data_IF_576433265084
#
_entry.id   IF_576433265084
#
_cell.length_a   1.000
_cell.length_b   1.000
_cell.length_c   1.000
_cell.angle_alpha   90.00
_cell.angle_beta   90.00
_cell.angle_gamma   90.00
#
_symmetry.space_group_name_H-M   'P 1'
#
loop_
_entity.id
_entity.type
_entity.pdbx_description
1 polymer ?
#
# COMPACT_ATOMS: atom_id res chain seq x y z
N UNK A 1 45.52 11.63 -38.40
CA UNK A 1 45.07 12.49 -37.42
C UNK A 1 43.52 12.84 -37.50
N UNK A 2 42.75 12.00 -36.42
CA UNK A 2 41.16 12.16 -37.01
C UNK A 2 40.71 12.34 -35.77
N UNK A 3 40.76 13.29 -35.15
CA UNK A 3 39.39 14.28 -34.56
C UNK A 3 39.10 13.29 -33.17
N UNK A 4 39.06 13.43 -31.83
CA UNK A 4 38.10 13.78 -31.27
C UNK A 4 36.66 14.10 -31.83
N UNK A 5 35.50 13.82 -31.31
CA UNK A 5 34.26 15.19 -30.29
C UNK A 5 33.81 14.04 -30.00
N UNK A 6 32.85 14.35 -28.86
CA UNK A 6 32.13 13.80 -27.54
C UNK A 6 30.90 13.84 -27.51
N UNK A 7 30.36 12.81 -26.93
CA UNK A 7 28.66 12.87 -26.33
C UNK A 7 27.29 12.97 -27.07
N UNK A 8 26.03 12.70 -26.91
CA UNK A 8 26.04 11.25 -25.87
C UNK A 8 24.60 10.82 -26.50
N UNK A 9 23.96 9.41 -26.58
CA UNK A 9 23.02 10.06 -25.29
C UNK A 9 23.09 8.67 -24.31
N UNK A 10 22.39 8.14 -23.39
CA UNK A 10 20.75 9.05 -22.94
C UNK A 10 21.08 7.45 -22.12
N UNK A 11 20.51 8.48 -20.29
CA UNK A 11 19.27 8.10 -19.50
C UNK A 11 20.15 6.46 -19.12
N UNK A 12 20.79 5.71 -18.81
CA UNK A 12 21.05 4.95 -17.74
C UNK A 12 20.08 5.48 -16.71
N UNK A 13 19.09 5.55 -16.76
CA UNK A 13 18.35 5.12 -15.70
C UNK A 13 18.21 4.14 -14.98
N UNK A 14 18.85 3.83 -13.95
CA UNK A 14 19.00 2.66 -13.12
C UNK A 14 19.30 3.19 -11.44
N UNK A 15 17.95 3.56 -11.13
CA UNK A 15 17.56 4.43 -9.84
C UNK A 15 17.27 2.60 -8.71
N UNK A 16 18.72 2.53 -8.00
CA UNK A 16 18.81 1.67 -6.45
C UNK A 16 17.15 1.83 -6.09
N UNK A 17 17.39 -0.45 -6.42
CA UNK A 17 16.00 -0.86 -5.83
C UNK A 17 16.34 -2.15 -5.83
N UNK A 18 17.56 -2.47 -5.26
CA UNK A 18 18.31 -4.05 -5.13
C UNK A 18 18.00 -4.07 -3.42
N UNK A 19 17.64 -5.32 -3.14
CA UNK A 19 17.45 -5.42 -2.35
C UNK A 19 16.76 -5.63 -0.82
N UNK A 20 15.26 -5.99 -1.12
CA UNK A 20 15.20 -7.33 -0.13
C UNK A 20 14.53 -8.20 -0.80
N UNK A 21 15.39 -9.54 -0.74
CA UNK A 21 15.59 -10.91 -1.12
C UNK A 21 14.41 -10.81 0.17
N UNK A 22 13.30 -10.36 0.89
CA UNK A 22 12.52 -11.19 1.57
C UNK A 22 11.88 -12.42 1.41
N UNK A 23 12.24 -13.44 1.82
CA UNK A 23 11.23 -15.01 1.61
C UNK A 23 9.49 -14.19 1.35
N UNK A 24 9.26 -14.23 0.29
CA UNK A 24 7.68 -13.98 -0.30
C UNK A 24 7.17 -15.65 0.74
N UNK A 25 6.54 -15.36 1.98
CA UNK A 25 5.47 -16.78 2.18
C UNK A 25 4.71 -16.88 1.37
N UNK A 26 5.07 -18.02 0.89
CA UNK A 26 3.77 -18.56 -0.15
C UNK A 26 1.83 -18.53 0.81
N UNK A 27 1.84 -18.10 2.02
CA UNK A 27 0.52 -18.18 2.71
C UNK A 27 0.12 -16.32 2.72
N UNK A 28 -1.24 -16.51 2.86
CA UNK A 28 -1.74 -15.39 3.30
C UNK A 28 -1.73 -14.78 4.86
N UNK A 29 -0.84 -13.48 4.84
CA UNK A 29 -0.56 -13.22 6.07
C UNK A 29 -1.92 -11.95 6.54
N UNK A 30 -2.08 -12.34 7.65
CA UNK A 30 -3.08 -11.26 8.27
C UNK A 30 -2.17 -10.04 9.17
N UNK A 31 -2.54 -8.76 8.38
CA UNK A 31 -2.03 -7.61 8.80
C UNK A 31 -2.32 -7.33 10.34
N UNK A 32 -3.69 -7.66 11.09
CA UNK A 32 -4.05 -7.08 12.40
C UNK A 32 -3.24 -8.11 13.39
N UNK A 33 -2.85 -9.18 12.94
CA UNK A 33 -2.04 -10.26 13.70
C UNK A 33 -0.40 -9.04 14.05
N UNK A 34 -0.03 -8.82 12.91
CA UNK A 34 1.43 -8.55 13.01
C UNK A 34 1.17 -7.12 13.56
N UNK A 35 0.20 -6.02 12.93
CA UNK A 35 0.14 -4.79 13.66
C UNK A 35 -0.46 -4.96 15.39
N UNK A 36 -0.98 -5.54 16.09
CA UNK A 36 -0.99 -5.90 17.00
C UNK A 36 -0.11 -6.54 17.93
N UNK A 37 1.17 -6.82 17.28
CA UNK A 37 2.78 -7.37 17.51
C UNK A 37 3.37 -5.90 17.70
N UNK A 38 2.91 -5.15 16.81
CA UNK A 38 4.19 -4.24 16.07
C UNK A 38 5.16 -3.95 15.33
N UNK A 39 5.22 -5.47 15.12
CA UNK A 39 6.22 -5.84 14.35
C UNK A 39 6.09 -5.60 12.95
N UNK A 40 7.19 -5.45 11.99
CA UNK A 40 6.83 -5.30 10.28
C UNK A 40 6.40 -6.46 9.50
N UNK A 41 5.99 -6.17 8.71
CA UNK A 41 4.28 -7.59 8.29
C UNK A 41 5.55 -7.89 6.76
N UNK A 42 5.93 -9.65 7.09
CA UNK A 42 7.05 -9.82 5.63
C UNK A 42 6.14 -9.79 4.88
N UNK A 43 6.86 -9.81 3.91
CA UNK A 43 6.39 -10.10 2.33
C UNK A 43 5.85 -11.44 2.32
N UNK A 44 4.72 -11.23 1.52
CA UNK A 44 4.13 -12.99 1.26
C UNK A 44 3.04 -12.80 0.57
N UNK A 45 2.55 -14.08 0.06
CA UNK A 45 1.80 -14.09 -1.04
C UNK A 45 0.33 -13.32 -1.36
N UNK A 46 0.08 -13.42 -0.13
CA UNK A 46 -1.08 -12.15 0.40
C UNK A 46 -1.09 -11.45 1.52
N UNK A 47 -1.93 -10.64 1.50
CA UNK A 47 -1.79 -9.37 2.52
C UNK A 47 -3.80 -10.06 3.20
N UNK A 48 -3.95 -10.13 4.44
CA UNK A 48 -5.29 -10.47 4.55
C UNK A 48 -5.60 -8.77 5.54
N UNK A 49 -6.36 -8.15 5.57
CA UNK A 49 -6.69 -7.13 5.84
C UNK A 49 -8.38 -6.82 6.20
N UNK A 50 -9.05 -6.18 7.37
CA UNK A 50 -10.18 -6.24 7.10
C UNK A 50 -10.84 -4.26 6.77
N UNK A 51 -11.90 -3.84 6.14
CA UNK A 51 -12.12 -2.86 5.72
C UNK A 51 -14.07 -2.58 5.72
N UNK A 52 -13.76 -1.67 6.73
CA UNK A 52 -15.34 -1.25 7.77
C UNK A 52 -15.68 -2.62 8.34
N UNK A 53 -15.88 -3.77 7.83
CA UNK A 53 -16.42 -5.05 8.73
C UNK A 53 -16.30 -6.04 7.75
N UNK A 54 -16.15 -5.92 6.38
CA UNK A 54 -15.48 -7.40 5.85
C UNK A 54 -13.85 -7.39 5.46
N UNK A 55 -13.88 -8.66 5.65
CA UNK A 55 -12.20 -8.90 5.38
C UNK A 55 -12.09 -9.30 3.93
N UNK A 56 -10.68 -8.37 3.31
CA UNK A 56 -10.16 -8.70 1.98
C UNK A 56 -8.67 -9.17 1.98
N UNK A 57 -8.95 -9.87 0.80
CA UNK A 57 -7.02 -9.92 0.63
C UNK A 57 -6.72 -9.51 -0.42
N UNK A 58 -5.43 -9.22 -0.54
CA UNK A 58 -5.20 -8.09 -1.70
C UNK A 58 -3.41 -8.87 -1.46
N UNK A 59 -2.80 -9.32 -3.02
CA UNK A 59 -1.58 -9.73 -3.41
C UNK A 59 -0.63 -8.55 -3.68
N UNK A 60 -1.12 -7.60 -3.66
CA UNK A 60 -0.02 -6.40 -3.58
C UNK A 60 0.14 -5.92 -2.92
N UNK A 61 1.86 -5.44 -2.09
CA UNK A 61 2.36 -5.21 -0.75
C UNK A 61 2.54 -3.43 -0.98
N UNK A 62 1.74 -2.86 -2.14
CA UNK A 62 1.52 -1.14 -1.77
C UNK A 62 0.65 -1.40 -2.45
N UNK A 63 -0.44 -1.16 -2.09
CA UNK A 63 -2.05 -1.51 -2.99
C UNK A 63 -2.07 0.12 -2.98
N UNK A 64 -3.04 0.80 -4.45
CA UNK A 64 -3.50 2.04 -4.22
C UNK A 64 -4.62 2.36 -3.26
N UNK A 65 -4.77 2.99 -2.97
CA UNK A 65 -6.38 3.52 -2.40
C UNK A 65 -7.63 2.62 -3.51
N UNK A 66 -7.44 2.96 -4.18
CA UNK A 66 -8.59 2.83 -5.49
C UNK A 66 -8.49 1.00 -5.11
N UNK A 67 -7.70 0.76 -5.51
CA UNK A 67 -7.32 -0.70 -5.39
C UNK A 67 -8.09 -1.24 -4.08
N UNK A 68 -7.98 -1.17 -3.32
CA UNK A 68 -8.60 -1.36 -1.67
C UNK A 68 -9.71 -0.84 -1.87
N UNK A 69 -10.58 0.12 -2.70
CA UNK A 69 -11.87 0.81 -2.41
C UNK A 69 -12.61 -0.52 -3.51
N UNK A 70 -11.72 -0.68 -4.49
CA UNK A 70 -12.38 -1.12 -5.50
C UNK A 70 -12.61 -3.07 -4.95
N UNK A 71 -11.56 -3.48 -4.52
CA UNK A 71 -11.40 -4.66 -3.70
C UNK A 71 -12.52 -4.85 -3.03
N UNK A 72 -12.80 -3.72 -2.28
CA UNK A 72 -14.53 -3.64 -1.20
C UNK A 72 -15.53 -3.29 -1.88
N UNK A 73 -15.52 -3.61 -3.27
CA UNK A 73 -16.82 -3.19 -4.00
C UNK A 73 -17.46 -1.51 -3.54
N UNK A 74 -16.30 -0.74 -3.10
CA UNK A 74 -16.82 0.65 -2.92
C UNK A 74 -16.57 1.70 -3.95
N UNK A 75 -17.65 1.26 -5.11
CA UNK A 75 -17.47 2.09 -6.42
C UNK A 75 -18.43 3.00 -6.68
N UNK A 76 -18.30 4.08 -6.83
CA UNK A 76 -17.56 4.95 -7.03
C UNK A 76 -16.32 5.44 -6.16
N UNK A 77 -14.71 4.76 -6.06
CA UNK A 77 -13.81 5.36 -4.81
C UNK A 77 -14.06 6.95 -5.33
N UNK A 78 -14.15 7.70 -5.96
CA UNK A 78 -14.38 8.90 -5.59
C UNK A 78 -15.04 9.45 -4.27
N UNK A 79 -16.31 9.01 -4.28
CA UNK A 79 -17.18 9.17 -3.27
C UNK A 79 -16.69 8.58 -1.98
N UNK A 80 -15.96 7.63 -2.03
CA UNK A 80 -15.11 6.84 -0.61
C UNK A 80 -13.92 7.49 -0.04
N UNK A 81 -13.88 7.46 0.95
CA UNK A 81 -12.07 8.08 1.74
C UNK A 81 -11.77 6.93 2.65
N UNK A 82 -10.56 6.29 2.51
CA UNK A 82 -10.12 5.05 2.93
C UNK A 82 -9.05 5.90 4.08
N UNK A 83 -8.97 5.41 5.16
CA UNK A 83 -7.94 5.77 6.47
C UNK A 83 -7.92 4.21 6.85
N UNK A 84 -6.48 4.73 6.76
CA UNK A 84 -5.49 3.34 7.63
C UNK A 84 -5.33 3.26 9.08
N UNK A 85 -5.43 2.44 9.71
CA UNK A 85 -5.56 2.84 11.27
C UNK A 85 -4.28 1.83 11.77
N UNK A 86 -3.45 2.69 12.11
CA UNK A 86 -1.59 2.01 12.75
C UNK A 86 -2.07 1.49 14.24
N UNK A 87 -1.35 0.70 14.33
CA UNK A 87 -1.41 0.14 15.73
C UNK A 87 -0.66 1.67 16.32
N UNK A 88 -1.32 1.46 17.57
CA UNK A 88 -1.03 2.89 18.69
C UNK A 88 -1.98 4.07 18.49
N UNK A 89 -3.13 3.44 17.75
CA UNK A 89 -4.79 4.53 17.47
C UNK A 89 -4.58 5.75 16.81
N UNK A 90 -2.98 6.00 15.76
CA UNK A 90 -2.66 6.64 14.61
C UNK A 90 -3.56 5.99 13.16
N UNK A 91 -4.43 7.54 13.12
CA UNK A 91 -5.01 7.25 11.62
C UNK A 91 -4.99 7.92 10.69
N UNK A 92 -4.21 7.44 9.49
CA UNK A 92 -3.68 8.15 8.40
C UNK A 92 -4.96 8.35 7.06
N UNK A 93 -4.93 9.19 6.74
CA UNK A 93 -5.39 9.54 5.53
C UNK A 93 -5.28 9.30 4.64
N UNK A 94 -5.33 8.34 3.58
CA UNK A 94 -4.74 7.91 2.36
C UNK A 94 -5.93 8.63 1.42
N UNK A 95 -4.75 9.77 0.04
CA UNK A 95 -5.33 10.51 -0.76
C UNK A 95 -5.64 9.54 -2.30
N UNK A 96 -6.48 10.26 -2.71
CA UNK A 96 -6.99 9.49 -4.30
C UNK A 96 -5.28 9.45 -4.81
N UNK A 97 -5.02 8.44 -5.36
CA UNK A 97 -3.96 7.91 -5.94
C UNK A 97 -2.57 7.49 -5.52
N UNK A 98 -2.59 7.69 -3.77
CA UNK A 98 -1.63 7.47 -3.16
C UNK A 98 -1.83 5.67 -2.71
N UNK A 99 -0.55 5.29 -2.70
CA UNK A 99 0.30 3.75 -2.20
C UNK A 99 0.13 3.96 -1.24
N UNK A 100 -0.29 2.40 -0.48
CA UNK A 100 -0.37 2.28 0.97
C UNK A 100 0.65 1.21 0.73
N UNK A 101 1.87 1.12 1.77
CA UNK A 101 2.56 0.49 2.02
C UNK A 101 2.29 -0.59 3.20
N UNK A 102 1.78 -2.16 3.07
CA UNK A 102 0.92 -3.02 3.73
C UNK A 102 2.59 -3.61 4.40
N UNK A 103 3.14 -3.62 3.84
CA UNK A 103 4.47 -3.99 4.75
C UNK A 103 5.01 -3.44 5.78
N UNK A 104 4.73 -2.20 5.99
CA UNK A 104 4.62 -0.66 7.32
C UNK A 104 4.14 -1.66 8.25
N UNK A 105 5.09 -1.44 9.73
CA UNK A 105 4.58 -2.21 10.99
C UNK A 105 3.47 -1.27 11.19
N UNK A 106 2.06 -2.19 11.84
CA UNK A 106 1.54 -1.31 12.59
C UNK A 106 0.41 -1.59 11.98
N UNK A 107 -0.03 -1.74 10.66
CA UNK A 107 -1.00 -1.78 9.74
C UNK A 107 -2.34 -2.33 10.43
N UNK A 108 -2.81 -2.10 11.18
CA UNK A 108 -4.01 -2.95 11.56
C UNK A 108 -5.55 -3.22 10.51
N UNK A 109 -5.80 -2.07 10.01
CA UNK A 109 -7.27 -2.12 9.25
C UNK A 109 -7.42 -0.49 8.42
N UNK A 110 -8.28 -1.26 7.34
CA UNK A 110 -9.02 -0.29 6.82
C UNK A 110 -10.16 0.63 6.93
N UNK A 111 -10.23 2.14 7.24
CA UNK A 111 -12.08 2.07 7.30
C UNK A 111 -12.10 3.16 5.97
N UNK A 112 -13.31 2.89 5.19
CA UNK A 112 -13.76 3.43 4.19
C UNK A 112 -14.78 3.77 4.55
N UNK A 113 -14.74 5.24 4.56
CA UNK A 113 -15.85 6.19 5.17
C UNK A 113 -16.63 6.90 3.59
N UNK A 114 -17.54 6.98 3.62
CA UNK A 114 -18.15 7.62 2.45
C UNK A 114 -17.87 8.96 2.32
N UNK A 115 -17.24 9.62 1.59
CA UNK A 115 -17.35 11.02 1.42
C UNK A 115 -18.18 12.13 1.94
N UNK A 116 -18.81 11.98 3.01
CA UNK A 116 -19.51 12.80 3.34
C UNK A 116 -19.13 14.20 3.16
N UNK A 117 -19.58 15.07 2.17
CA UNK A 117 -19.11 16.66 2.72
C UNK A 117 -18.98 17.37 3.83
N UNK A 118 -17.84 17.61 4.55
CA UNK A 118 -17.70 17.63 5.70
C UNK A 118 -17.20 19.35 5.49
N UNK A 119 -17.42 20.42 4.58
CA UNK A 119 -17.09 21.56 3.95
C UNK A 119 -18.64 22.44 3.81
N UNK A 120 -18.98 22.77 4.39
CA UNK A 120 -20.15 23.68 4.44
C UNK A 120 -20.37 24.52 5.72
#
# INVERSE_FOLDING_TARGET
MDEQSPHPPDEAGNEIGEAVREEVLDEIVDLEEYAAQGKPVPRARGYRFRVNRDRFEIFEPEPTRETILDKAGLTPVNDWTLRLKLHGGESRLIQPGERVDLTQPGVEKFKALPRDQTEG
#
